data_IF_212256018206
#
_entry.id   IF_212256018206
#
_cell.length_a   1.000
_cell.length_b   1.000
_cell.length_c   1.000
_cell.angle_alpha   90.00
_cell.angle_beta   90.00
_cell.angle_gamma   90.00
#
_symmetry.space_group_name_H-M   'P 1'
#
loop_
_entity.id
_entity.type
_entity.pdbx_description
1 polymer ?
#
# COMPACT_ATOMS: atom_id res chain seq x y z
N UNK A 1 -14.78 -31.16 2.60
CA UNK A 1 -13.64 -30.55 2.58
C UNK A 1 -13.05 -30.79 3.56
N UNK A 2 -11.81 -31.33 3.03
CA UNK A 2 -10.61 -31.92 3.89
C UNK A 2 -10.41 -30.78 5.13
N UNK A 3 -10.20 -30.78 6.00
CA UNK A 3 -10.19 -30.01 7.29
C UNK A 3 -8.66 -29.96 7.61
N UNK A 4 -8.16 -29.43 6.44
CA UNK A 4 -6.34 -28.78 6.76
C UNK A 4 -6.30 -26.76 6.92
N UNK A 5 -7.15 -26.26 7.50
CA UNK A 5 -7.01 -24.89 7.93
C UNK A 5 -5.74 -25.33 8.45
N UNK A 6 -5.28 -24.25 7.55
CA UNK A 6 -3.55 -24.10 8.74
C UNK A 6 -3.82 -22.36 8.93
N UNK A 7 -2.77 -22.42 9.83
CA UNK A 7 -2.74 -21.07 10.50
C UNK A 7 -2.26 -19.69 9.51
N UNK A 8 -2.43 -18.91 10.02
CA UNK A 8 -2.46 -17.34 8.98
C UNK A 8 -0.74 -17.47 9.18
N UNK A 9 -0.07 -17.50 9.97
CA UNK A 9 1.62 -17.97 10.07
C UNK A 9 2.07 -19.23 9.00
N UNK A 10 0.90 -19.60 9.00
CA UNK A 10 1.72 -20.86 8.29
C UNK A 10 1.39 -21.12 6.52
N UNK A 11 0.16 -19.95 6.21
CA UNK A 11 -0.58 -19.51 4.95
C UNK A 11 1.05 -18.74 4.55
N UNK A 12 1.34 -17.97 5.24
CA UNK A 12 2.37 -16.83 4.96
C UNK A 12 3.50 -17.52 4.32
N UNK A 13 3.94 -18.41 5.24
CA UNK A 13 5.47 -19.03 5.01
C UNK A 13 5.15 -20.00 3.88
N UNK A 14 4.31 -20.51 3.85
CA UNK A 14 3.71 -21.55 2.75
C UNK A 14 3.83 -21.03 1.01
N UNK A 15 3.14 -19.57 1.48
CA UNK A 15 2.98 -18.19 0.31
C UNK A 15 4.54 -17.56 -0.02
N UNK A 16 5.29 -17.55 0.50
CA UNK A 16 6.65 -17.07 0.75
C UNK A 16 7.88 -17.88 0.19
N UNK A 17 7.46 -19.44 0.55
CA UNK A 17 8.20 -20.39 -0.05
C UNK A 17 6.99 -20.89 -1.80
N UNK A 18 6.67 -20.03 -2.24
CA UNK A 18 6.20 -20.52 -3.39
C UNK A 18 5.27 -21.72 -3.66
N UNK A 19 5.09 -22.30 -2.65
CA UNK A 19 3.75 -23.57 -2.22
C UNK A 19 2.44 -23.37 -3.05
N UNK A 20 2.17 -21.60 -3.36
CA UNK A 20 1.06 -21.23 -4.01
C UNK A 20 1.33 -21.20 -5.50
N UNK A 21 2.54 -21.20 -6.32
CA UNK A 21 2.62 -20.83 -7.70
C UNK A 21 2.41 -21.56 -8.95
N UNK A 22 1.91 -22.82 -8.71
CA UNK A 22 1.10 -23.85 -9.40
C UNK A 22 -0.37 -23.00 -9.73
N UNK A 23 -1.08 -22.65 -10.87
CA UNK A 23 -1.81 -22.29 -11.54
C UNK A 23 -3.37 -23.19 -11.24
N UNK A 24 -3.28 -24.84 -11.68
CA UNK A 24 -3.87 -25.14 -11.14
C UNK A 24 -4.85 -25.64 -9.88
N UNK A 25 -6.09 -25.94 -10.08
CA UNK A 25 -7.55 -25.67 -9.16
C UNK A 25 -7.00 -26.34 -7.97
N UNK A 26 -6.13 -27.15 -7.84
CA UNK A 26 -5.81 -28.08 -6.26
C UNK A 26 -4.81 -27.23 -6.02
N UNK A 27 -3.94 -26.43 -6.57
CA UNK A 27 -2.82 -25.82 -5.44
C UNK A 27 -3.52 -24.41 -4.89
N UNK A 28 -4.66 -23.86 -5.63
CA UNK A 28 -5.28 -22.67 -5.78
C UNK A 28 -6.20 -22.88 -4.48
N UNK A 29 -7.38 -24.04 -4.42
CA UNK A 29 -7.70 -24.86 -3.17
C UNK A 29 -6.63 -25.11 -1.82
N UNK A 30 -5.66 -25.25 -1.99
CA UNK A 30 -4.63 -25.43 -1.17
C UNK A 30 -4.65 -23.94 -0.24
N UNK A 31 -4.23 -23.32 -1.14
CA UNK A 31 -4.24 -21.74 -0.99
C UNK A 31 -5.40 -21.22 -0.28
N UNK A 32 -6.21 -21.96 -0.39
CA UNK A 32 -7.57 -21.04 0.20
C UNK A 32 -8.91 -21.13 0.22
N UNK A 33 -8.85 -20.71 -1.89
CA UNK A 33 -10.19 -20.82 -2.18
C UNK A 33 -11.21 -21.44 -2.14
N UNK A 34 -12.41 -21.33 -1.68
CA UNK A 34 -13.58 -21.56 -1.26
C UNK A 34 -14.55 -21.63 -2.10
N UNK A 35 -15.01 -20.94 -3.29
CA UNK A 35 -15.84 -20.40 -4.22
C UNK A 35 -15.34 -19.71 -4.99
N UNK A 36 -15.90 -19.86 -6.16
CA UNK A 36 -15.43 -18.30 -7.48
C UNK A 36 -16.17 -18.74 -8.43
N UNK A 37 -16.10 -17.52 -8.89
CA UNK A 37 -17.18 -17.30 -10.32
C UNK A 37 -16.43 -16.83 -11.70
N UNK A 38 -14.96 -16.38 -11.75
CA UNK A 38 -13.82 -16.09 -12.36
C UNK A 38 -13.53 -17.86 -12.53
N UNK A 39 -12.23 -17.37 -13.89
CA UNK A 39 -11.63 -18.64 -14.12
C UNK A 39 -11.01 -18.93 -13.19
N UNK A 40 -10.40 -20.55 -13.38
CA UNK A 40 -9.32 -21.04 -12.66
C UNK A 40 -8.18 -20.66 -13.04
N UNK A 41 -7.44 -20.34 -13.69
CA UNK A 41 -6.28 -19.53 -14.98
C UNK A 41 -5.87 -18.24 -13.94
N UNK A 42 -7.31 -17.63 -13.19
CA UNK A 42 -7.07 -16.40 -12.50
C UNK A 42 -6.94 -16.38 -10.94
N UNK A 43 -7.07 -17.61 -10.57
CA UNK A 43 -6.92 -17.66 -9.12
C UNK A 43 -5.69 -17.52 -8.36
N UNK A 44 -4.30 -17.93 -9.49
CA UNK A 44 -2.85 -17.61 -8.72
C UNK A 44 -2.56 -16.03 -8.59
N UNK A 45 -2.78 -15.35 -9.47
CA UNK A 45 -2.62 -13.94 -9.56
C UNK A 45 -3.71 -13.31 -8.71
N UNK A 46 -4.86 -14.09 -8.15
CA UNK A 46 -5.28 -13.24 -7.01
C UNK A 46 -5.60 -13.22 -5.51
N UNK A 47 -5.25 -14.80 -5.55
CA UNK A 47 -3.72 -15.08 -4.05
C UNK A 47 -2.96 -14.28 -4.46
N UNK A 48 -2.08 -14.19 -5.22
CA UNK A 48 -1.42 -13.08 -4.92
C UNK A 48 -1.26 -11.31 -4.80
N UNK A 49 -2.29 -11.26 -5.58
CA UNK A 49 -3.17 -9.89 -4.77
C UNK A 49 -3.64 -9.44 -3.50
N UNK A 50 -4.57 -10.88 -3.47
CA UNK A 50 -4.91 -10.61 -2.46
C UNK A 50 -3.94 -11.11 -0.84
N UNK A 51 -2.93 -11.69 -0.72
CA UNK A 51 -2.10 -11.85 0.28
C UNK A 51 -0.81 -11.02 0.17
N UNK A 52 -0.56 -9.82 -0.47
CA UNK A 52 -0.13 -8.43 -0.88
C UNK A 52 -1.08 -7.91 0.03
N UNK A 53 -2.13 -7.73 0.35
CA UNK A 53 -3.23 -6.56 0.51
C UNK A 53 -3.12 -7.65 2.37
N UNK A 54 -3.78 -8.43 2.88
CA UNK A 54 -3.12 -9.56 3.79
C UNK A 54 -2.14 -9.27 5.20
N UNK A 55 -0.36 -9.31 4.30
CA UNK A 55 0.23 -8.94 4.68
C UNK A 55 0.68 -7.18 5.12
N UNK A 56 -0.15 -6.24 4.76
CA UNK A 56 -0.30 -5.29 5.03
C UNK A 56 -1.05 -4.96 6.49
N UNK A 57 -1.99 -5.97 6.66
CA UNK A 57 -3.04 -5.96 7.80
C UNK A 57 -2.33 -6.79 9.02
N UNK A 58 -0.68 -7.45 8.51
CA UNK A 58 -0.41 -8.70 10.10
C UNK A 58 0.45 -7.86 11.12
N UNK A 59 0.38 -6.38 11.41
CA UNK A 59 0.78 -5.77 12.10
C UNK A 59 -0.20 -5.15 13.28
N UNK A 60 -1.39 -4.92 13.07
CA UNK A 60 -2.41 -5.09 13.54
C UNK A 60 -2.69 -5.75 14.92
N UNK A 61 -2.98 -5.60 16.22
CA UNK A 61 -3.43 -6.26 17.44
C UNK A 61 -4.39 -6.95 17.05
N UNK A 62 -5.59 -6.44 15.81
CA UNK A 62 -6.89 -7.40 15.58
C UNK A 62 -6.48 -8.68 15.02
N UNK A 63 -5.63 -8.80 14.40
CA UNK A 63 -4.90 -10.25 13.63
C UNK A 63 -4.38 -10.68 13.93
N UNK A 64 -4.52 -12.38 14.58
CA UNK A 64 -3.49 -13.04 15.63
C UNK A 64 -3.26 -14.27 14.66
N UNK A 65 -1.77 -14.22 14.01
CA UNK A 65 -1.45 -15.25 13.15
C UNK A 65 -1.16 -16.94 13.58
N UNK A 66 -1.46 -17.17 14.82
CA UNK A 66 -1.55 -18.48 15.04
C UNK A 66 -3.11 -19.05 15.52
N UNK A 67 -3.75 -17.93 15.95
CA UNK A 67 -5.22 -18.39 16.17
C UNK A 67 -6.15 -17.85 15.19
N UNK A 68 -5.93 -17.71 14.04
CA UNK A 68 -6.69 -17.32 13.00
C UNK A 68 -5.97 -17.95 11.56
N UNK A 69 -7.29 -18.64 10.82
CA UNK A 69 -6.66 -18.60 8.93
C UNK A 69 -7.10 -17.61 8.27
N UNK A 70 -7.17 -18.09 7.07
CA UNK A 70 -7.40 -17.23 5.99
C UNK A 70 -8.12 -17.53 4.91
N UNK A 71 -9.36 -17.59 4.07
CA UNK A 71 -9.66 -18.25 2.92
C UNK A 71 -9.98 -16.92 1.85
N UNK A 72 -10.30 -17.12 0.85
CA UNK A 72 -10.21 -16.60 -0.44
C UNK A 72 -12.06 -16.89 -1.01
N UNK A 73 -12.69 -15.84 -1.56
CA UNK A 73 -13.43 -15.90 -2.56
C UNK A 73 -13.98 -15.13 -3.49
N UNK A 74 -14.16 -15.64 -4.82
CA UNK A 74 -14.63 -14.51 -6.03
C UNK A 74 -16.18 -14.68 -5.82
N UNK A 75 -16.59 -13.65 -6.25
CA UNK A 75 -18.08 -13.54 -5.74
C UNK A 75 -18.52 -12.92 -6.70
N UNK A 76 -19.84 -13.16 -7.40
CA UNK A 76 -21.14 -12.97 -8.39
C UNK A 76 -21.96 -11.72 -7.55
N UNK A 77 -22.34 -10.74 -7.78
CA UNK A 77 -23.20 -9.61 -7.16
C UNK A 77 -24.25 -9.91 -8.76
N UNK A 78 -26.09 -10.12 -7.87
CA UNK A 78 -26.76 -10.09 -9.01
C UNK A 78 -26.74 -8.90 -9.98
N UNK A 79 -25.92 -7.65 -9.54
CA UNK A 79 -26.06 -6.59 -9.94
C UNK A 79 -24.31 -5.56 -9.98
N UNK A 80 -23.26 -5.80 -10.72
CA UNK A 80 -22.05 -5.41 -10.90
C UNK A 80 -21.35 -6.23 -11.33
N UNK A 81 -20.06 -6.35 -10.99
CA UNK A 81 -18.88 -7.25 -11.53
C UNK A 81 -18.52 -8.13 -10.27
N UNK A 82 -17.63 -9.49 -10.62
CA UNK A 82 -17.59 -9.78 -10.23
C UNK A 82 -16.25 -9.19 -9.14
N UNK A 83 -15.81 -9.46 -7.86
CA UNK A 83 -15.03 -8.87 -6.91
C UNK A 83 -14.62 -9.94 -6.06
N UNK A 84 -13.39 -9.82 -5.35
CA UNK A 84 -12.43 -10.67 -4.51
C UNK A 84 -12.85 -10.00 -3.36
N UNK A 85 -13.31 -11.28 -2.17
CA UNK A 85 -13.22 -10.85 -0.89
C UNK A 85 -12.02 -12.31 -0.37
N UNK A 86 -11.48 -11.82 0.65
CA UNK A 86 -10.56 -12.68 2.22
C UNK A 86 -11.28 -12.89 3.18
N UNK A 87 -11.06 -13.53 4.49
CA UNK A 87 -12.32 -13.65 5.60
C UNK A 87 -10.99 -14.44 6.36
N UNK A 88 -11.00 -13.41 7.59
CA UNK A 88 -10.26 -13.81 8.63
C UNK A 88 -11.31 -15.00 10.02
N UNK A 89 -10.52 -15.81 10.02
CA UNK A 89 -11.87 -16.81 10.63
C UNK A 89 -11.17 -17.05 11.89
N UNK A 90 -11.68 -17.93 12.84
CA UNK A 90 -11.24 -18.19 14.08
C UNK A 90 -11.02 -19.71 13.89
N UNK A 91 -9.82 -19.89 14.15
CA UNK A 91 -9.60 -21.47 13.75
C UNK A 91 -10.06 -22.30 14.79
N UNK A 92 -10.49 -22.69 15.65
CA UNK A 92 -11.23 -22.96 17.31
C UNK A 92 -12.36 -23.82 16.48
N UNK A 93 -13.36 -22.30 16.15
CA UNK A 93 -14.71 -22.41 15.93
C UNK A 93 -14.92 -22.47 14.47
N UNK A 94 -14.40 -21.78 13.74
CA UNK A 94 -14.23 -21.67 12.10
C UNK A 94 -15.11 -20.95 11.84
N UNK A 95 -15.39 -19.92 13.09
CA UNK A 95 -16.86 -18.97 12.63
C UNK A 95 -15.57 -17.39 12.17
N UNK A 96 -16.01 -16.53 11.18
CA UNK A 96 -16.07 -15.86 10.69
C UNK A 96 -15.71 -14.42 11.40
N UNK A 97 -14.33 -14.34 11.16
CA UNK A 97 -14.12 -12.86 12.17
C UNK A 97 -14.27 -11.31 11.63
N UNK A 98 -13.52 -11.75 10.22
CA UNK A 98 -13.78 -10.72 9.55
C UNK A 98 -13.90 -10.95 7.70
N UNK A 99 -14.78 -10.77 7.01
CA UNK A 99 -14.55 -10.60 5.42
C UNK A 99 -14.14 -9.08 5.51
N UNK A 100 -13.22 -9.07 4.03
CA UNK A 100 -12.65 -7.97 3.86
C UNK A 100 -12.82 -8.03 2.12
N UNK A 101 -13.50 -7.06 1.74
CA UNK A 101 -13.35 -6.64 -0.13
C UNK A 101 -12.73 -5.42 0.24
N UNK A 102 -11.35 -6.03 -0.97
CA UNK A 102 -10.43 -4.76 -1.21
C UNK A 102 -11.35 -3.48 -2.39
N UNK A 103 -11.81 -4.11 -3.23
CA UNK A 103 -12.98 -3.71 -4.00
C UNK A 103 -13.90 -4.49 -4.56
N UNK A 104 -15.60 -3.83 -4.00
CA UNK A 104 -16.28 -4.85 -4.25
C UNK A 104 -16.93 -4.67 -5.56
N UNK A 105 -17.63 -5.31 -6.08
CA UNK A 105 -18.16 -5.13 -7.73
C UNK A 105 -19.32 -4.54 -7.76
N UNK A 106 -20.12 -4.56 -6.73
CA UNK A 106 -21.60 -4.02 -6.77
C UNK A 106 -21.74 -2.85 -7.74
N UNK A 107 -22.72 -2.43 -8.23
CA UNK A 107 -22.47 -1.30 -9.45
C UNK A 107 -22.58 0.15 -8.37
N UNK A 108 -23.24 0.38 -7.18
CA UNK A 108 -23.69 1.77 -6.58
C UNK A 108 -22.14 2.09 -5.30
N UNK A 109 -21.48 0.41 -5.53
CA UNK A 109 -20.74 1.00 -4.59
C UNK A 109 -19.02 0.21 -5.11
N UNK A 110 -18.97 0.31 -6.68
CA UNK A 110 -18.14 -0.32 -7.40
C UNK A 110 -16.76 0.22 -7.01
N UNK A 111 -15.83 -0.70 -6.76
CA UNK A 111 -14.04 -0.11 -6.67
C UNK A 111 -14.03 -0.01 -4.95
N UNK A 112 -15.13 0.17 -4.32
CA UNK A 112 -14.65 0.74 -2.71
C UNK A 112 -14.18 -0.25 -2.02
N UNK A 113 -13.69 -0.16 -1.25
CA UNK A 113 -13.10 -1.22 0.33
C UNK A 113 -13.80 -1.59 1.06
N UNK A 114 -14.10 -2.69 1.63
CA UNK A 114 -15.03 -2.71 2.64
C UNK A 114 -14.66 -3.64 3.75
N UNK A 115 -14.91 -3.73 5.28
CA UNK A 115 -15.14 -4.76 6.24
C UNK A 115 -16.25 -5.02 6.69
N UNK A 116 -16.46 -5.99 7.05
CA UNK A 116 -17.43 -6.56 7.52
C UNK A 116 -16.82 -7.56 8.77
N UNK A 117 -17.46 -7.42 10.24
CA UNK A 117 -16.99 -8.60 11.02
C UNK A 117 -17.76 -8.37 12.09
N UNK A 118 -17.59 -8.91 13.48
CA UNK A 118 -18.31 -9.76 14.17
C UNK A 118 -18.34 -8.29 15.36
N UNK A 119 -17.27 -7.15 15.12
CA UNK A 119 -17.80 -6.25 15.72
C UNK A 119 -18.86 -5.51 16.06
N UNK A 120 -19.38 -5.66 14.90
CA UNK A 120 -21.22 -5.19 14.73
C UNK A 120 -22.13 -6.78 14.11
N UNK A 121 -21.83 -7.60 14.73
CA UNK A 121 -22.80 -8.63 14.46
C UNK A 121 -22.73 -8.93 12.37
N UNK A 122 -21.89 -8.55 12.07
CA UNK A 122 -21.81 -8.18 10.41
C UNK A 122 -23.37 -7.65 9.76
N UNK A 123 -24.10 -6.63 11.05
CA UNK A 123 -25.40 -5.67 10.72
C UNK A 123 -25.12 -5.15 9.80
N UNK A 124 -24.21 -4.25 9.66
CA UNK A 124 -23.21 -3.08 8.67
C UNK A 124 -21.14 -3.40 8.24
N UNK A 125 -21.31 -2.53 7.30
CA UNK A 125 -19.64 -2.30 6.89
C UNK A 125 -19.42 -1.83 8.15
N UNK A 126 -18.33 -2.31 9.12
CA UNK A 126 -17.34 -1.48 10.06
C UNK A 126 -16.71 -0.34 8.96
N UNK A 127 -16.19 -0.54 7.97
CA UNK A 127 -15.84 0.09 7.05
C UNK A 127 -15.89 0.34 5.46
N UNK A 128 -16.25 1.59 4.74
CA UNK A 128 -16.50 1.16 4.18
C UNK A 128 -15.83 2.82 3.07
N UNK A 129 -15.03 2.41 2.12
CA UNK A 129 -13.82 3.74 1.85
C UNK A 129 -12.94 2.93 1.19
N UNK A 130 -11.68 3.43 0.79
CA UNK A 130 -10.63 3.09 0.42
C UNK A 130 -9.88 2.10 0.90
N UNK A 131 -8.86 1.51 -0.14
CA UNK A 131 -8.12 0.74 0.75
C UNK A 131 -6.96 1.92 2.21
N UNK A 132 -6.61 2.72 2.24
CA UNK A 132 -6.26 2.96 3.36
C UNK A 132 -6.88 3.32 4.60
N UNK A 133 -8.54 2.95 4.01
CA UNK A 133 -9.46 3.34 5.55
C UNK A 133 -9.20 1.99 6.24
N UNK A 134 -9.52 1.47 5.42
CA UNK A 134 -9.01 -0.40 5.46
C UNK A 134 -7.81 -0.59 6.65
N UNK A 135 -6.69 -0.17 6.52
CA UNK A 135 -5.30 0.58 7.18
C UNK A 135 -5.99 1.11 8.35
N UNK A 136 -6.00 2.12 7.98
CA UNK A 136 -6.37 3.30 9.18
C UNK A 136 -7.17 1.99 10.31
N UNK A 137 -8.24 1.53 10.18
CA UNK A 137 -8.76 0.73 11.33
C UNK A 137 -8.18 -0.54 11.71
N UNK A 138 -7.22 -1.67 11.10
CA UNK A 138 -6.66 -2.29 11.84
C UNK A 138 -5.27 -1.81 12.00
N UNK A 139 -4.80 -0.93 11.68
CA UNK A 139 -3.46 -0.55 12.53
C UNK A 139 -3.47 0.70 13.66
N UNK A 140 -4.91 1.44 14.01
CA UNK A 140 -5.07 2.13 14.67
C UNK A 140 -4.71 3.64 14.35
N UNK A 141 -4.17 3.97 13.24
CA UNK A 141 -4.26 5.09 12.81
C UNK A 141 -5.09 6.60 12.62
N UNK A 142 -4.68 6.84 13.36
CA UNK A 142 -6.08 8.44 13.69
C UNK A 142 -5.80 9.29 12.06
N UNK A 143 -6.89 9.25 11.50
CA UNK A 143 -6.88 9.76 9.67
C UNK A 143 -6.94 11.18 10.68
N UNK A 144 -7.47 11.46 11.72
CA UNK A 144 -7.33 13.41 11.69
C UNK A 144 -6.05 13.54 11.55
N UNK A 145 -5.40 12.99 12.13
CA UNK A 145 -3.93 13.52 12.52
C UNK A 145 -2.86 13.00 11.45
N UNK A 146 -3.09 12.01 10.77
CA UNK A 146 -1.87 11.65 9.84
C UNK A 146 -2.66 12.32 8.47
N UNK A 147 -3.96 13.13 7.84
CA UNK A 147 -4.22 13.89 7.40
C UNK A 147 -3.41 15.77 7.48
N UNK A 148 -3.46 15.86 8.85
CA UNK A 148 -2.72 16.89 9.49
C UNK A 148 -1.04 17.10 9.52
N UNK A 149 -0.44 15.92 9.77
CA UNK A 149 0.68 15.85 9.21
C UNK A 149 1.07 15.59 7.46
N UNK A 150 0.48 15.52 7.30
CA UNK A 150 -0.04 15.26 5.34
C UNK A 150 0.43 16.48 4.86
N UNK A 151 -0.54 17.54 5.67
CA UNK A 151 -0.64 18.97 5.24
C UNK A 151 0.53 19.53 5.58
N UNK A 152 0.93 19.58 6.79
CA UNK A 152 2.00 19.97 7.31
C UNK A 152 3.61 19.73 6.66
N UNK A 153 3.57 18.32 6.55
CA UNK A 153 4.68 17.99 5.07
C UNK A 153 4.28 18.74 3.82
N UNK A 154 3.48 19.19 3.57
CA UNK A 154 3.17 19.51 1.72
C UNK A 154 3.76 21.12 2.27
N UNK A 155 3.22 21.54 3.28
CA UNK A 155 3.28 23.29 3.58
C UNK A 155 5.39 23.70 3.42
N UNK A 156 5.28 22.40 4.72
CA UNK A 156 7.14 22.49 4.48
C UNK A 156 8.17 22.10 3.22
N UNK A 157 7.48 21.28 2.82
CA UNK A 157 8.05 21.62 1.26
C UNK A 157 7.76 21.88 -0.01
N UNK A 158 6.87 23.63 0.07
CA UNK A 158 6.87 24.04 -0.32
C UNK A 158 7.34 25.15 0.14
N UNK A 159 7.72 25.52 1.62
CA UNK A 159 8.87 26.33 1.90
C UNK A 159 10.17 26.25 1.66
N UNK A 160 10.49 24.83 1.49
CA UNK A 160 12.28 24.45 1.18
C UNK A 160 12.01 24.82 -0.27
N UNK A 161 11.03 24.55 -1.00
CA UNK A 161 11.14 25.14 -2.83
C UNK A 161 11.52 26.39 -2.72
N UNK A 162 10.53 27.11 -2.15
CA UNK A 162 11.24 28.21 -2.30
C UNK A 162 11.87 29.46 -1.60
N UNK A 163 12.75 28.67 -0.94
CA UNK A 163 14.12 28.82 -0.06
C UNK A 163 14.89 28.63 -1.43
N UNK A 164 15.28 27.39 -1.92
CA UNK A 164 16.16 27.37 -2.51
C UNK A 164 15.53 28.16 -4.13
N UNK A 165 14.99 28.29 -4.59
CA UNK A 165 14.66 29.38 -5.67
C UNK A 165 15.22 30.74 -5.16
N UNK A 166 15.07 31.39 -4.45
CA UNK A 166 15.28 32.17 -3.78
C UNK A 166 16.99 32.31 -4.07
N UNK A 167 17.57 31.17 -3.02
CA UNK A 167 19.17 30.95 -3.09
C UNK A 167 19.79 30.53 -4.77
N UNK A 168 18.83 30.25 -5.08
CA UNK A 168 19.63 29.93 -6.85
C UNK A 168 19.45 31.89 -7.50
N UNK A 169 18.24 32.24 -7.36
CA UNK A 169 18.07 33.77 -7.87
C UNK A 169 19.56 34.31 -7.57
N UNK A 170 19.59 34.25 -5.75
CA UNK A 170 20.70 34.77 -5.73
C UNK A 170 21.92 34.83 -6.52
N UNK A 171 22.68 33.52 -6.36
CA UNK A 171 23.39 32.77 -7.13
C UNK A 171 23.42 33.32 -9.09
N UNK A 172 22.51 32.92 -9.47
CA UNK A 172 22.56 33.59 -10.96
C UNK A 172 22.76 35.03 -10.65
N UNK A 173 22.29 36.16 -10.06
CA UNK A 173 22.33 37.76 -9.81
C UNK A 173 24.28 37.71 -9.54
N UNK A 174 24.80 37.11 -8.82
CA UNK A 174 26.00 37.42 -8.23
C UNK A 174 27.47 36.84 -9.68
N UNK A 175 27.03 35.57 -10.16
CA UNK A 175 27.28 35.27 -11.09
C UNK A 175 27.42 36.15 -12.43
N UNK A 176 26.06 36.51 -12.82
CA UNK A 176 26.10 37.83 -13.68
C UNK A 176 26.73 38.76 -13.20
N UNK A 177 26.81 39.27 -12.42
CA UNK A 177 28.05 40.23 -11.57
C UNK A 177 29.45 40.51 -12.01
N UNK A 178 29.84 38.85 -11.66
CA UNK A 178 31.05 38.99 -11.98
C UNK A 178 31.53 38.58 -13.19
N UNK A 179 30.65 38.51 -14.30
CA UNK A 179 30.98 38.41 -15.83
C UNK A 179 30.96 39.99 -16.34
N UNK A 180 29.90 40.54 -15.80
CA UNK A 180 30.19 42.27 -16.37
C UNK A 180 31.42 42.63 -15.78
N UNK A 181 31.64 42.39 -15.08
CA UNK A 181 33.06 42.58 -14.16
C UNK A 181 34.51 42.38 -15.23
N UNK A 182 33.90 41.17 -16.20
CA UNK A 182 35.42 40.25 -16.78
C UNK A 182 34.80 40.78 -17.98
N UNK A 183 35.71 42.70 -18.38
CA UNK A 183 35.87 42.94 -19.24
C UNK A 183 37.17 43.47 -19.49
N UNK A 184 38.47 42.55 -20.28
CA UNK A 184 39.82 42.73 -20.59
C UNK A 184 40.77 42.13 -19.63
N UNK A 185 41.28 40.77 -19.87
CA UNK A 185 42.38 40.69 -20.41
C UNK A 185 43.12 39.49 -20.79
N UNK A 186 43.42 39.37 -21.68
CA UNK A 186 43.59 37.58 -22.45
C UNK A 186 45.03 36.65 -21.03
N UNK A 187 44.39 35.76 -20.52
CA UNK A 187 44.57 34.54 -20.17
C UNK A 187 43.71 33.45 -19.63
N UNK A 188 43.37 32.56 -20.48
CA UNK A 188 42.31 31.57 -20.24
C UNK A 188 42.76 30.62 -19.54
N UNK A 189 43.97 30.67 -18.93
CA UNK A 189 44.30 29.07 -17.86
C UNK A 189 44.74 29.37 -16.46
N UNK A 190 44.35 30.49 -16.04
CA UNK A 190 44.56 31.04 -14.82
C UNK A 190 43.13 30.85 -13.83
N UNK A 191 41.96 30.92 -14.90
CA UNK A 191 40.51 31.11 -14.53
C UNK A 191 40.10 29.98 -14.01
N UNK A 192 40.58 28.76 -14.83
CA UNK A 192 40.09 27.47 -14.07
C UNK A 192 40.01 26.98 -12.47
N UNK A 193 41.48 26.98 -12.36
CA UNK A 193 41.89 27.00 -11.24
C UNK A 193 40.93 27.61 -9.69
N UNK A 194 40.75 29.03 -9.98
CA UNK A 194 39.90 30.09 -9.53
C UNK A 194 38.32 29.65 -8.86
N UNK A 195 37.88 29.55 -9.92
CA UNK A 195 36.41 29.26 -10.26
C UNK A 195 36.16 27.56 -9.57
N UNK A 196 36.45 27.17 -9.59
CA UNK A 196 36.79 25.41 -8.34
C UNK A 196 36.89 26.13 -6.77
N UNK A 197 38.24 26.65 -6.41
CA UNK A 197 38.26 26.90 -5.38
C UNK A 197 37.39 27.70 -4.52
N UNK A 198 36.57 28.44 -5.18
CA UNK A 198 35.58 29.56 -4.30
C UNK A 198 34.00 29.01 -4.56
N UNK A 199 33.77 27.88 -5.16
CA UNK A 199 32.66 27.00 -5.18
C UNK A 199 32.85 26.00 -4.26
N UNK A 200 33.63 25.58 -3.45
CA UNK A 200 34.26 24.78 -2.74
C UNK A 200 34.47 25.29 -1.06
N UNK A 201 34.52 26.73 -0.99
CA UNK A 201 34.46 27.12 0.31
C UNK A 201 32.99 28.05 0.12
N UNK A 202 32.19 27.69 -0.40
CA UNK A 202 30.57 28.09 0.07
C UNK A 202 29.87 27.05 0.49
N UNK A 203 30.05 26.00 0.84
CA UNK A 203 29.60 24.93 1.53
C UNK A 203 29.74 24.48 2.61
#
# INVERSE_FOLDING_TARGET
MKDNKITLRQFIEKFDNGEFDNNDVSTQCDAGWYDWFCKDSSLRNKTYSLTKKIKQLLPSSKINQDTMYVFFKNNCPCVGKLYDDFRFCDMETGEVIYTICPAVGYTKTFGRSEVWGKENDFKEAIVAGTWNDVLFFFLGVDKKKEREEKRIAVEERKKEKDLLKDEWAVREYLINQIEDKTVSSDNWYEFTTVKLIKISLAL
#
